data_IF_595476168025
#
_entry.id   IF_595476168025
#
_cell.length_a   1.000
_cell.length_b   1.000
_cell.length_c   1.000
_cell.angle_alpha   90.00
_cell.angle_beta   90.00
_cell.angle_gamma   90.00
#
_symmetry.space_group_name_H-M   'P 1'
#
loop_
_entity.id
_entity.type
_entity.pdbx_description
1 polymer ?
#
# COMPACT_ATOMS: atom_id res chain seq x y z
N UNK A 1 5.02 -18.47 10.97
CA UNK A 1 3.91 -17.64 11.33
C UNK A 1 3.36 -17.14 9.80
N UNK A 2 1.93 -16.84 9.54
CA UNK A 2 1.32 -16.40 8.18
C UNK A 2 0.82 -15.56 8.27
N UNK A 3 0.69 -14.13 7.32
CA UNK A 3 -0.14 -12.99 7.46
C UNK A 3 -1.39 -13.62 6.61
N UNK A 4 -2.35 -12.73 6.74
CA UNK A 4 -3.48 -12.34 5.91
C UNK A 4 -3.67 -12.99 4.49
N UNK A 5 -2.35 -12.19 3.80
CA UNK A 5 -2.88 -11.76 2.26
C UNK A 5 -2.23 -13.28 1.93
N UNK A 6 -1.42 -14.14 2.68
CA UNK A 6 -1.08 -15.24 2.47
C UNK A 6 -2.06 -16.56 2.12
N UNK A 7 -3.24 -16.03 2.98
CA UNK A 7 -4.24 -16.74 2.58
C UNK A 7 -5.27 -17.01 1.79
N UNK A 8 -5.53 -15.60 1.59
CA UNK A 8 -5.91 -14.81 1.18
C UNK A 8 -5.61 -15.45 -0.74
N UNK A 9 -4.30 -14.89 -0.87
CA UNK A 9 -3.44 -15.63 -1.90
C UNK A 9 -4.35 -17.42 -2.27
N UNK A 10 -4.24 -17.73 -1.68
CA UNK A 10 -5.05 -19.50 -2.02
C UNK A 10 -6.20 -19.09 -2.73
N UNK A 11 -7.13 -17.62 -2.86
CA UNK A 11 -8.10 -17.75 -3.94
C UNK A 11 -7.38 -17.34 -4.54
N UNK A 12 -6.75 -16.20 -4.86
CA UNK A 12 -6.05 -15.57 -6.17
C UNK A 12 -5.36 -16.24 -6.98
N UNK A 13 -4.32 -17.33 -6.71
CA UNK A 13 -3.30 -17.61 -7.44
C UNK A 13 -4.33 -18.94 -8.32
N UNK A 14 -3.84 -19.28 -9.07
CA UNK A 14 -4.25 -20.34 -10.56
C UNK A 14 -3.72 -21.72 -9.46
N UNK A 15 -4.47 -23.19 -10.43
CA UNK A 15 -4.45 -23.94 -9.55
C UNK A 15 -3.60 -24.93 -9.09
N UNK A 16 -1.90 -24.57 -9.93
CA UNK A 16 -0.73 -25.40 -9.65
C UNK A 16 -0.44 -24.47 -8.43
N UNK A 17 -0.62 -23.21 -8.29
CA UNK A 17 0.33 -22.61 -7.29
C UNK A 17 -0.60 -22.41 -5.93
N UNK A 18 -1.85 -22.60 -5.71
CA UNK A 18 -2.53 -23.05 -4.88
C UNK A 18 -2.31 -24.66 -4.49
N UNK A 19 -2.00 -25.23 -5.03
CA UNK A 19 -1.56 -26.94 -4.97
C UNK A 19 0.09 -26.56 -4.25
N UNK A 20 0.55 -25.88 -4.82
CA UNK A 20 2.28 -26.07 -4.36
C UNK A 20 2.41 -25.43 -2.97
N UNK A 21 1.49 -24.07 -2.93
CA UNK A 21 1.33 -23.75 -1.74
C UNK A 21 1.01 -24.48 -0.32
N UNK A 22 0.18 -24.83 -0.80
CA UNK A 22 -1.03 -25.98 0.15
C UNK A 22 0.12 -27.10 0.60
N UNK A 23 0.57 -27.85 -0.34
CA UNK A 23 1.89 -28.72 -0.03
C UNK A 23 2.61 -28.00 1.31
N UNK A 24 3.67 -27.12 0.50
CA UNK A 24 4.29 -26.28 1.33
C UNK A 24 3.89 -26.38 3.24
N UNK A 25 2.83 -25.58 2.82
CA UNK A 25 2.13 -25.14 4.39
C UNK A 25 1.71 -26.71 5.35
N UNK A 26 1.41 -27.71 4.36
CA UNK A 26 0.84 -28.96 5.04
C UNK A 26 2.46 -29.47 5.62
N UNK A 27 3.34 -29.15 4.89
CA UNK A 27 5.11 -29.77 5.16
C UNK A 27 4.92 -29.69 6.38
N UNK A 28 5.21 -27.60 6.37
CA UNK A 28 5.17 -26.78 7.92
C UNK A 28 4.24 -27.00 8.82
N UNK A 29 2.99 -27.76 8.94
CA UNK A 29 1.92 -27.54 9.72
C UNK A 29 2.66 -27.90 11.47
N UNK A 30 3.02 -28.38 11.80
CA UNK A 30 4.04 -28.73 12.69
C UNK A 30 4.28 -27.33 13.28
N UNK A 31 4.95 -26.12 12.41
CA UNK A 31 5.53 -25.23 12.93
C UNK A 31 4.77 -23.60 12.94
N UNK A 32 3.74 -24.17 12.27
CA UNK A 32 2.37 -23.18 11.69
C UNK A 32 1.65 -22.53 13.03
N UNK A 33 2.06 -21.37 12.69
CA UNK A 33 0.75 -20.67 14.13
C UNK A 33 0.39 -19.59 12.91
N UNK A 34 -1.00 -18.61 13.61
CA UNK A 34 -1.39 -17.51 12.88
C UNK A 34 -1.77 -16.96 14.04
N UNK A 35 -2.04 -15.47 14.04
CA UNK A 35 -2.80 -14.80 15.03
C UNK A 35 -4.44 -14.91 15.06
N UNK A 36 -4.82 -14.39 15.83
CA UNK A 36 -6.70 -14.59 15.50
C UNK A 36 -6.94 -13.63 14.70
N UNK A 37 -6.33 -12.56 15.32
CA UNK A 37 -6.57 -11.09 13.93
C UNK A 37 -6.04 -11.22 12.67
N UNK A 38 -5.59 -12.36 12.43
CA UNK A 38 -5.04 -12.80 10.82
C UNK A 38 -6.10 -13.42 10.20
N UNK A 39 -6.72 -14.48 11.24
CA UNK A 39 -7.51 -15.20 11.01
C UNK A 39 -9.22 -14.14 10.74
N UNK A 40 -9.21 -13.39 11.68
CA UNK A 40 -10.49 -12.05 11.40
C UNK A 40 -10.44 -11.36 10.30
N UNK A 41 -9.17 -11.15 9.47
CA UNK A 41 -9.19 -10.04 8.83
C UNK A 41 -9.29 -11.10 7.19
N UNK A 42 -9.05 -12.34 7.57
CA UNK A 42 -9.12 -13.19 6.19
C UNK A 42 -10.65 -13.62 6.14
N UNK A 43 -11.88 -14.00 7.28
CA UNK A 43 -12.98 -13.82 7.26
C UNK A 43 -14.08 -12.56 6.35
N UNK A 44 -13.45 -11.26 6.86
CA UNK A 44 -13.43 -9.76 6.63
C UNK A 44 -13.27 -9.90 4.92
N UNK A 45 -12.33 -10.54 4.70
CA UNK A 45 -11.94 -9.92 2.97
C UNK A 45 -12.03 -10.98 2.20
N UNK A 46 -12.34 -12.29 2.74
CA UNK A 46 -12.75 -13.51 2.02
C UNK A 46 -13.47 -13.31 1.00
N UNK A 47 -15.36 -12.52 1.33
CA UNK A 47 -16.20 -12.33 0.75
C UNK A 47 -15.98 -10.87 -0.55
N UNK A 48 -14.88 -10.28 -0.14
CA UNK A 48 -14.38 -9.52 -1.38
C UNK A 48 -14.35 -9.84 -2.86
N UNK A 49 -15.14 -9.65 -3.85
CA UNK A 49 -15.02 -9.80 -5.28
C UNK A 49 -13.86 -10.03 -5.81
N UNK A 50 -12.96 -8.62 -5.38
CA UNK A 50 -11.58 -9.38 -5.30
C UNK A 50 -10.76 -10.56 -5.04
N UNK A 51 -11.00 -10.97 -4.36
CA UNK A 51 -10.97 -12.15 -3.49
C UNK A 51 -11.24 -13.35 -3.96
N UNK A 52 -12.85 -13.74 -3.67
CA UNK A 52 -13.15 -15.20 -4.43
C UNK A 52 -13.05 -14.89 -6.06
N UNK A 53 -13.69 -13.65 -6.45
CA UNK A 53 -14.32 -13.83 -8.00
C UNK A 53 -12.66 -13.37 -9.03
N UNK A 54 -11.48 -13.34 -8.36
CA UNK A 54 -10.03 -13.01 -8.62
C UNK A 54 -10.02 -13.09 -10.21
N UNK A 55 -10.09 -14.18 -10.81
CA UNK A 55 -9.88 -15.07 -11.67
C UNK A 55 -11.01 -14.19 -13.27
N UNK A 56 -12.13 -13.91 -12.23
CA UNK A 56 -13.67 -13.63 -13.18
C UNK A 56 -13.52 -12.05 -13.27
N UNK A 57 -13.00 -11.64 -12.31
CA UNK A 57 -13.12 -9.49 -12.16
C UNK A 57 -11.34 -9.00 -13.00
N UNK A 58 -10.39 -10.45 -13.18
CA UNK A 58 -9.27 -9.68 -14.14
C UNK A 58 -9.76 -10.60 -15.38
N UNK A 59 -10.21 -10.92 -15.31
CA UNK A 59 -10.81 -11.40 -16.92
C UNK A 59 -11.59 -10.79 -17.78
N UNK A 60 -12.53 -9.80 -16.63
CA UNK A 60 -13.55 -9.10 -17.10
C UNK A 60 -13.20 -7.70 -17.46
N UNK A 61 -11.80 -7.25 -16.96
CA UNK A 61 -10.76 -6.59 -16.65
C UNK A 61 -10.16 -6.43 -18.06
N UNK A 62 -9.50 -7.25 -18.17
CA UNK A 62 -8.98 -7.56 -19.90
C UNK A 62 -9.48 -7.65 -21.23
N UNK A 63 -10.96 -8.01 -20.92
CA UNK A 63 -12.19 -8.07 -22.14
C UNK A 63 -12.28 -7.10 -21.86
N UNK A 64 -12.46 -6.03 -20.99
CA UNK A 64 -13.12 -4.36 -21.16
C UNK A 64 -12.11 -3.78 -21.75
N UNK A 65 -10.67 -3.97 -21.51
CA UNK A 65 -9.75 -3.48 -22.15
C UNK A 65 -9.24 -3.62 -23.43
N UNK A 66 -9.75 -4.92 -24.11
CA UNK A 66 -9.24 -5.26 -25.62
C UNK A 66 -10.64 -4.94 -25.73
N UNK A 67 -11.63 -4.57 -25.66
CA UNK A 67 -12.50 -4.11 -26.43
C UNK A 67 -12.61 -2.70 -26.64
N UNK A 68 -11.93 -1.64 -25.41
CA UNK A 68 -11.24 -0.52 -25.63
C UNK A 68 -10.23 -0.15 -26.76
N UNK A 69 -9.04 -1.33 -26.91
CA UNK A 69 -8.27 -0.84 -27.93
C UNK A 69 -8.43 -1.05 -28.90
N UNK A 70 -9.79 -2.09 -29.50
CA UNK A 70 -10.02 -2.28 -30.69
C UNK A 70 -10.85 -1.65 -31.15
N UNK A 71 -11.96 -0.77 -30.62
CA UNK A 71 -12.83 0.61 -30.70
C UNK A 71 -11.61 1.81 -31.07
N UNK A 72 -10.67 2.35 -29.99
CA UNK A 72 -9.67 2.86 -30.45
C UNK A 72 -8.65 2.87 -31.33
N UNK A 73 -8.70 1.81 -32.52
CA UNK A 73 -8.05 1.38 -33.70
C UNK A 73 -9.13 1.70 -34.06
N UNK A 74 -10.21 1.45 -34.67
CA UNK A 74 -11.41 1.75 -35.47
C UNK A 74 -11.58 3.40 -35.80
N UNK A 75 -11.28 3.86 -34.21
CA UNK A 75 -11.59 5.31 -34.29
C UNK A 75 -9.90 6.00 -34.87
N UNK A 76 -9.09 5.45 -35.29
CA UNK A 76 -7.90 5.91 -35.39
C UNK A 76 -7.92 5.60 -37.25
N UNK A 77 -7.93 4.17 -37.47
CA UNK A 77 -8.31 4.40 -39.08
C UNK A 77 -9.55 5.12 -39.74
N UNK A 78 -10.85 5.72 -38.88
CA UNK A 78 -11.73 6.16 -39.40
C UNK A 78 -11.32 7.88 -39.75
N UNK A 79 -10.06 8.54 -38.77
CA UNK A 79 -10.23 9.27 -38.47
C UNK A 79 -9.27 9.63 -39.65
N UNK A 80 -7.98 9.08 -39.92
CA UNK A 80 -7.21 9.16 -41.17
C UNK A 80 -7.69 8.55 -41.98
N UNK A 81 -8.34 7.85 -42.81
CA UNK A 81 -9.08 7.82 -44.31
C UNK A 81 -9.88 8.99 -44.21
N UNK A 82 -10.77 9.92 -43.10
CA UNK A 82 -11.06 11.26 -43.11
C UNK A 82 -9.91 12.13 -43.58
N UNK A 83 -8.86 12.51 -42.85
CA UNK A 83 -8.19 13.27 -43.40
C UNK A 83 -7.63 12.94 -44.95
N UNK A 84 -7.08 11.73 -44.99
CA UNK A 84 -6.70 11.67 -46.59
C UNK A 84 -7.50 11.39 -47.36
N UNK A 85 -8.76 11.74 -47.29
CA UNK A 85 -9.76 11.87 -48.53
C UNK A 85 -10.43 10.82 -49.27
N UNK A 86 -9.91 9.35 -48.24
CA UNK A 86 -10.51 8.04 -48.94
C UNK A 86 -11.57 7.50 -48.79
N UNK A 87 -12.69 8.25 -47.95
CA UNK A 87 -13.62 7.40 -47.18
C UNK A 87 -14.85 7.35 -48.15
N UNK A 88 -14.59 7.86 -49.27
CA UNK A 88 -15.05 7.46 -50.40
C UNK A 88 -14.59 6.12 -51.23
N UNK A 89 -13.40 5.82 -51.11
CA UNK A 89 -12.94 4.69 -51.95
C UNK A 89 -13.19 3.65 -51.77
N UNK A 90 -14.32 2.81 -52.51
CA UNK A 90 -14.39 1.58 -52.10
C UNK A 90 -13.61 0.57 -51.78
N UNK A 91 -12.88 0.47 -52.42
CA UNK A 91 -11.61 -0.64 -52.60
C UNK A 91 -10.82 -0.52 -51.00
N UNK A 92 -10.35 0.92 -50.60
CA UNK A 92 -9.81 1.07 -49.32
C UNK A 92 -10.64 1.06 -48.71
N UNK A 93 -12.09 1.26 -48.36
CA UNK A 93 -12.72 0.85 -47.45
C UNK A 93 -12.90 -0.44 -47.12
N UNK A 94 -13.65 -0.85 -48.02
CA UNK A 94 -13.46 -2.51 -48.26
C UNK A 94 -12.30 -3.28 -47.35
N UNK A 95 -11.02 -2.80 -47.68
CA UNK A 95 -10.00 -3.53 -47.37
C UNK A 95 -9.72 -3.39 -45.66
N UNK A 96 -9.78 -2.04 -45.23
CA UNK A 96 -10.10 -1.74 -43.90
C UNK A 96 -10.59 -2.24 -43.35
N UNK A 97 -12.04 -2.07 -43.58
CA UNK A 97 -13.65 -2.99 -43.16
C UNK A 97 -12.86 -4.08 -42.59
N UNK A 98 -12.69 -5.12 -43.81
CA UNK A 98 -11.93 -6.22 -43.20
C UNK A 98 -10.84 -6.32 -42.28
N UNK A 99 -10.03 -5.90 -42.38
CA UNK A 99 -8.95 -5.55 -41.46
C UNK A 99 -9.28 -5.73 -40.20
N UNK A 100 -10.31 -4.48 -40.10
CA UNK A 100 -10.87 -4.33 -38.81
C UNK A 100 -12.06 -5.39 -38.14
N UNK A 101 -12.64 -5.91 -39.19
CA UNK A 101 -13.37 -7.12 -38.50
C UNK A 101 -12.61 -8.25 -38.31
N UNK A 102 -11.66 -8.33 -39.25
CA UNK A 102 -10.33 -9.73 -38.26
C UNK A 102 -9.59 -9.40 -37.12
N UNK A 103 -9.22 -7.71 -36.54
CA UNK A 103 -9.10 -7.46 -35.38
C UNK A 103 -10.02 -7.34 -34.55
N UNK A 104 -11.20 -7.49 -34.87
CA UNK A 104 -12.30 -8.04 -33.43
C UNK A 104 -12.56 -9.40 -33.37
N UNK A 105 -12.64 -10.13 -34.61
CA UNK A 105 -12.98 -11.54 -34.52
C UNK A 105 -11.58 -12.31 -33.69
N UNK A 106 -9.99 -12.15 -34.13
CA UNK A 106 -9.24 -12.01 -32.92
C UNK A 106 -8.91 -11.20 -31.73
N UNK A 107 -9.67 -10.35 -31.01
CA UNK A 107 -9.43 -10.03 -29.93
C UNK A 107 -10.94 -10.84 -29.07
N UNK A 108 -11.81 -11.23 -30.26
CA UNK A 108 -13.21 -11.83 -29.74
C UNK A 108 -12.46 -13.32 -28.88
N UNK A 109 -11.91 -13.94 -29.90
CA UNK A 109 -10.86 -15.11 -29.88
C UNK A 109 -10.67 -15.39 -28.10
N UNK A 110 -9.16 -13.84 -28.03
CA UNK A 110 -8.69 -13.91 -26.93
C UNK A 110 -9.30 -13.75 -25.73
N UNK A 111 -10.72 -13.17 -25.43
CA UNK A 111 -11.75 -12.85 -24.76
C UNK A 111 -12.10 -14.13 -24.24
N UNK A 112 -12.59 -15.20 -25.18
CA UNK A 112 -13.56 -16.41 -25.17
C UNK A 112 -11.58 -17.16 -24.13
N UNK A 113 -11.17 -17.13 -24.96
CA UNK A 113 -9.72 -17.68 -23.95
C UNK A 113 -9.04 -17.44 -22.41
N UNK A 114 -9.57 -15.91 -22.63
CA UNK A 114 -8.86 -15.46 -21.23
C UNK A 114 -10.27 -15.89 -19.96
N UNK A 115 -11.55 -15.78 -20.95
CA UNK A 115 -12.63 -16.37 -19.84
C UNK A 115 -12.27 -17.80 -19.54
N UNK A 116 -12.42 -18.55 -20.32
CA UNK A 116 -12.05 -20.33 -20.27
C UNK A 116 -11.06 -20.35 -19.31
N UNK A 117 -10.12 -20.06 -19.31
CA UNK A 117 -9.24 -19.84 -18.64
C UNK A 117 -9.11 -19.38 -16.60
N UNK A 118 -10.26 -18.47 -17.36
CA UNK A 118 -10.36 -17.91 -15.71
C UNK A 118 -11.30 -18.82 -14.88
N UNK A 119 -12.55 -19.21 -15.60
CA UNK A 119 -13.32 -20.67 -15.23
C UNK A 119 -12.51 -21.58 -15.15
N UNK A 120 -11.56 -22.22 -15.86
CA UNK A 120 -10.39 -23.48 -15.34
C UNK A 120 -9.79 -23.02 -13.67
N UNK A 121 -8.89 -21.70 -13.31
CA UNK A 121 -8.90 -21.17 -12.12
C UNK A 121 -9.62 -20.95 -11.39
N UNK A 122 -10.89 -20.71 -11.47
CA UNK A 122 -11.58 -20.65 -10.30
C UNK A 122 -12.01 -21.27 -9.68
N UNK A 123 -12.19 -21.07 -8.07
CA UNK A 123 -12.73 -22.09 -7.40
C UNK A 123 -14.44 -22.35 -7.32
N UNK A 124 -14.77 -23.74 -7.64
CA UNK A 124 -16.16 -24.03 -7.49
C UNK A 124 -16.39 -24.07 -6.31
N UNK A 125 -17.58 -23.61 -5.55
CA UNK A 125 -18.52 -24.10 -4.65
C UNK A 125 -18.10 -23.30 -3.22
N UNK A 126 -17.28 -22.27 -3.90
CA UNK A 126 -16.63 -21.15 -2.27
C UNK A 126 -18.29 -20.09 -1.65
N UNK A 127 -18.96 -20.41 -2.57
CA UNK A 127 -20.29 -20.00 -2.05
C UNK A 127 -20.82 -20.58 -0.67
N UNK A 128 -20.44 -21.89 -0.24
CA UNK A 128 -20.92 -22.16 0.84
C UNK A 128 -19.61 -22.56 1.40
N UNK A 129 -19.46 -22.43 3.08
CA UNK A 129 -18.21 -22.55 3.86
C UNK A 129 -17.55 -23.76 4.01
N UNK A 130 -18.77 -24.95 4.13
CA UNK A 130 -18.96 -26.55 3.81
C UNK A 130 -18.30 -26.82 2.83
N UNK A 131 -18.76 -26.64 1.73
CA UNK A 131 -17.94 -26.74 0.29
C UNK A 131 -16.87 -26.28 -0.32
N UNK A 132 -16.23 -24.76 0.44
CA UNK A 132 -15.16 -24.36 -0.45
C UNK A 132 -14.28 -24.99 -0.01
N UNK A 133 -13.23 -25.22 -1.22
CA UNK A 133 -12.14 -26.18 -0.98
C UNK A 133 -11.08 -25.32 -0.29
N UNK A 134 -10.63 -24.31 -0.54
CA UNK A 134 -9.81 -23.32 0.39
C UNK A 134 -10.03 -23.74 1.90
N UNK A 135 -11.06 -23.38 2.39
CA UNK A 135 -11.33 -23.80 3.81
C UNK A 135 -11.35 -25.50 4.07
N UNK A 136 -11.77 -26.35 3.25
CA UNK A 136 -11.40 -27.70 3.37
C UNK A 136 -9.85 -28.18 3.98
N UNK A 137 -9.19 -27.39 2.61
CA UNK A 137 -7.71 -27.68 2.97
C UNK A 137 -6.83 -27.34 4.05
N UNK A 138 -7.67 -25.74 4.86
CA UNK A 138 -7.08 -25.05 6.06
C UNK A 138 -7.46 -25.15 6.93
N UNK A 139 -8.69 -25.94 7.38
CA UNK A 139 -8.93 -25.95 8.74
C UNK A 139 -8.42 -27.30 9.35
N UNK A 140 -7.83 -28.44 8.44
CA UNK A 140 -7.08 -29.41 9.38
C UNK A 140 -5.70 -28.15 9.77
N UNK A 141 -5.17 -27.73 8.50
CA UNK A 141 -3.38 -26.83 8.40
C UNK A 141 -3.98 -25.99 9.87
N UNK A 142 -5.01 -25.25 10.26
CA UNK A 142 -4.74 -24.22 11.06
C UNK A 142 -5.51 -24.97 12.46
N UNK A 143 -6.08 -26.28 12.43
CA UNK A 143 -6.34 -26.35 14.08
C UNK A 143 -5.46 -26.67 14.80
N UNK A 144 -6.01 -25.89 16.01
CA UNK A 144 -5.29 -25.61 17.35
C UNK A 144 -3.64 -24.89 16.94
N UNK A 145 -3.59 -23.77 16.09
CA UNK A 145 -2.62 -23.08 15.49
C UNK A 145 -3.63 -21.83 15.02
N UNK A 146 -4.14 -21.31 16.05
CA UNK A 146 -5.11 -20.13 16.09
C UNK A 146 -4.17 -19.83 17.13
N UNK A 147 -3.27 -18.23 17.36
CA UNK A 147 -4.05 -17.52 18.73
C UNK A 147 -5.35 -17.28 19.18
N UNK A 148 -5.59 -17.22 21.03
CA UNK A 148 -6.77 -16.51 21.47
C UNK A 148 -6.82 -15.52 20.83
N UNK A 149 -8.47 -15.67 20.88
CA UNK A 149 -8.59 -13.52 20.81
C UNK A 149 -8.17 -12.81 21.74
N UNK A 150 -7.88 -11.55 21.62
CA UNK A 150 -8.15 -10.81 22.49
C UNK A 150 -9.21 -10.44 23.15
N UNK A 151 -9.06 -10.30 24.61
CA UNK A 151 -10.08 -9.85 25.75
C UNK A 151 -10.98 -8.05 25.29
N UNK A 152 -12.25 -7.87 25.18
CA UNK A 152 -12.69 -6.73 24.70
C UNK A 152 -11.92 -5.87 25.14
N UNK A 153 -11.28 -5.69 26.59
CA UNK A 153 -10.88 -4.66 27.08
C UNK A 153 -8.83 -4.55 26.84
N UNK A 154 -8.54 -5.49 26.62
CA UNK A 154 -7.07 -5.68 25.73
C UNK A 154 -7.24 -5.46 24.00
N UNK A 155 -8.18 -5.59 23.67
CA UNK A 155 -8.27 -5.06 22.18
C UNK A 155 -8.98 -3.43 22.21
N UNK A 156 -9.59 -2.58 23.30
CA UNK A 156 -9.16 -1.55 23.28
C UNK A 156 -8.37 -0.76 23.90
N UNK A 157 -7.52 -1.08 24.55
CA UNK A 157 -5.81 -0.81 24.55
C UNK A 157 -5.62 -1.18 23.42
N UNK A 158 -5.15 -2.05 22.87
CA UNK A 158 -3.94 -2.38 21.88
C UNK A 158 -4.82 -1.30 20.78
N UNK A 159 -5.54 -1.18 20.11
CA UNK A 159 -6.44 0.26 19.30
C UNK A 159 -5.71 1.36 19.73
N UNK A 160 -5.96 1.93 20.53
CA UNK A 160 -5.50 3.05 21.34
C UNK A 160 -3.57 3.20 21.09
N UNK A 161 -3.10 1.83 21.60
CA UNK A 161 -1.72 1.97 21.53
C UNK A 161 -1.10 1.91 20.16
N UNK A 162 -2.01 1.55 19.31
CA UNK A 162 -2.01 1.18 17.61
C UNK A 162 -1.63 3.00 16.93
N UNK A 163 -3.01 3.42 17.69
CA UNK A 163 -2.96 5.39 17.15
C UNK A 163 -1.54 5.69 17.72
N UNK A 164 -1.29 5.93 18.95
CA UNK A 164 -0.28 6.47 19.74
C UNK A 164 1.13 6.21 19.10
N UNK A 165 1.20 4.68 18.52
CA UNK A 165 2.19 4.42 18.19
C UNK A 165 2.32 5.24 16.45
N UNK A 166 1.03 5.24 15.85
CA UNK A 166 0.93 5.59 14.37
C UNK A 166 1.21 6.79 14.62
N UNK A 167 0.56 7.89 15.52
CA UNK A 167 0.99 9.43 15.68
C UNK A 167 2.58 9.29 16.02
N UNK A 168 3.25 8.82 16.43
CA UNK A 168 4.56 8.43 16.84
C UNK A 168 5.52 8.19 15.62
N UNK A 169 4.72 7.50 14.14
CA UNK A 169 5.39 7.07 13.50
C UNK A 169 6.34 5.21 13.76
N UNK A 170 5.72 4.77 14.71
CA UNK A 170 6.42 3.59 14.99
C UNK A 170 5.79 2.45 14.12
N UNK A 171 6.49 1.48 13.82
CA UNK A 171 6.24 0.21 12.86
C UNK A 171 5.33 -0.63 14.30
N UNK A 172 4.62 -1.16 13.02
CA UNK A 172 4.13 -1.84 12.05
C UNK A 172 2.75 -1.20 11.75
N UNK A 173 2.01 -0.94 10.67
CA UNK A 173 0.69 -0.80 10.62
C UNK A 173 -0.11 0.85 10.70
N UNK A 174 0.89 2.12 10.71
CA UNK A 174 1.47 3.49 10.86
C UNK A 174 0.66 4.57 9.96
N UNK A 175 1.02 3.66 8.77
CA UNK A 175 0.46 4.16 7.24
C UNK A 175 -1.48 4.14 7.01
N UNK A 176 -1.88 2.95 7.41
CA UNK A 176 -3.31 3.14 7.73
C UNK A 176 -4.29 3.66 8.60
N UNK A 177 -3.49 4.09 9.56
CA UNK A 177 -4.22 5.49 9.92
C UNK A 177 -4.46 7.12 9.53
N UNK A 178 -4.32 6.94 8.12
CA UNK A 178 -4.30 8.69 7.99
C UNK A 178 -5.53 8.10 7.15
N UNK A 179 -6.07 6.56 6.79
CA UNK A 179 -7.10 6.31 5.81
C UNK A 179 -8.26 5.53 6.15
N UNK A 180 -8.01 4.94 7.27
CA UNK A 180 -8.63 4.29 7.99
C UNK A 180 -9.56 4.46 9.23
N UNK A 181 -10.75 4.03 9.63
CA UNK A 181 -10.98 4.12 10.90
C UNK A 181 -10.22 3.33 12.24
N UNK A 182 -9.93 4.10 13.75
CA UNK A 182 -8.85 3.37 14.10
C UNK A 182 -8.88 1.59 14.27
N UNK A 183 -10.32 0.69 14.15
CA UNK A 183 -10.67 -0.19 14.65
C UNK A 183 -10.05 -1.00 13.22
N UNK A 184 -10.24 0.00 11.75
CA UNK A 184 -9.54 -1.36 11.24
C UNK A 184 -8.26 -1.18 10.56
N UNK A 185 -7.34 0.10 10.89
CA UNK A 185 -5.89 0.51 10.83
C UNK A 185 -5.41 -0.07 11.84
N UNK A 186 -5.81 -0.28 13.14
CA UNK A 186 -5.10 -1.30 13.90
C UNK A 186 -4.58 -2.41 13.55
N UNK A 187 -4.93 -3.36 12.71
CA UNK A 187 -4.73 -4.59 11.74
C UNK A 187 -3.13 -5.10 11.92
N UNK A 188 -2.51 -4.29 11.86
CA UNK A 188 -0.79 -4.63 11.43
C UNK A 188 -0.19 -4.99 12.74
N UNK A 189 -0.97 -3.45 13.66
CA UNK A 189 -0.32 -3.74 14.77
C UNK A 189 -0.70 -4.66 16.03
N UNK A 190 -1.98 -5.17 15.80
CA UNK A 190 -2.65 -6.32 16.09
C UNK A 190 -2.26 -8.01 15.96
N UNK A 191 -2.08 -7.89 14.73
CA UNK A 191 -0.52 -8.77 14.39
C UNK A 191 0.30 -9.23 15.28
N UNK A 192 1.04 -8.12 14.88
CA UNK A 192 2.63 -7.84 15.69
C UNK A 192 2.02 -8.15 17.19
N UNK A 193 1.35 -7.27 17.65
CA UNK A 193 1.28 -7.46 19.40
C UNK A 193 0.98 -9.14 19.74
N UNK A 194 -0.04 -10.20 18.50
CA UNK A 194 -0.33 -11.18 19.58
C UNK A 194 1.11 -12.41 18.22
N UNK A 195 1.60 -11.79 17.73
CA UNK A 195 3.43 -12.60 16.97
C UNK A 195 3.47 -12.51 18.43
N UNK A 196 4.06 -11.64 18.99
CA UNK A 196 5.45 -11.00 20.41
C UNK A 196 4.73 -11.97 21.73
N UNK A 197 3.67 -12.10 21.94
CA UNK A 197 2.78 -12.79 22.85
C UNK A 197 3.20 -13.60 23.01
N UNK A 198 2.89 -14.48 21.09
CA UNK A 198 3.20 -16.30 21.34
C UNK A 198 4.61 -16.20 21.01
N UNK A 199 5.18 -15.88 20.63
CA UNK A 199 6.81 -15.99 20.91
C UNK A 199 7.13 -16.12 21.98
N UNK A 200 7.29 -14.80 22.73
CA UNK A 200 7.51 -15.18 24.40
C UNK A 200 7.01 -16.22 25.11
N UNK A 201 5.57 -16.98 24.92
CA UNK A 201 5.00 -17.80 25.46
C UNK A 201 6.05 -19.61 24.97
N UNK A 202 6.02 -19.25 23.20
CA UNK A 202 7.06 -20.50 22.92
C UNK A 202 8.65 -20.67 23.08
N UNK A 203 9.21 -19.09 23.47
CA UNK A 203 10.20 -19.14 23.38
C UNK A 203 11.51 -19.48 22.25
N UNK A 204 10.87 -19.59 20.87
CA UNK A 204 11.56 -20.10 19.83
C UNK A 204 11.48 -18.87 18.56
N UNK A 205 12.80 -18.77 17.85
CA UNK A 205 12.57 -18.07 16.71
C UNK A 205 11.30 -17.88 16.02
N UNK A 206 11.01 -16.75 15.47
CA UNK A 206 10.12 -16.51 14.83
C UNK A 206 10.26 -16.21 12.92
N UNK A 207 10.05 -16.95 12.02
CA UNK A 207 9.37 -17.08 10.80
C UNK A 207 7.97 -16.10 10.34
N UNK A 208 8.43 -14.70 9.55
CA UNK A 208 6.55 -14.33 9.69
C UNK A 208 6.78 -13.93 8.05
N UNK A 209 5.65 -15.39 7.83
CA UNK A 209 5.41 -14.91 5.99
C UNK A 209 4.74 -13.73 5.87
N UNK A 210 4.74 -13.20 5.15
CA UNK A 210 3.96 -12.06 4.49
C UNK A 210 4.06 -11.80 3.38
N UNK A 211 3.04 -11.57 2.21
CA UNK A 211 3.22 -10.93 1.00
C UNK A 211 3.02 -9.10 0.82
N UNK A 212 3.11 -8.71 2.06
CA UNK A 212 3.18 -7.51 2.61
C UNK A 212 4.48 -6.90 2.45
N UNK A 213 4.68 -5.81 1.31
CA UNK A 213 6.22 -5.73 1.07
C UNK A 213 6.54 -4.22 1.65
N UNK A 214 5.46 -3.26 2.44
CA UNK A 214 5.47 -2.13 2.66
C UNK A 214 7.13 -1.54 3.62
N UNK A 215 7.32 -0.56 3.16
CA UNK A 215 8.12 0.16 4.16
C UNK A 215 8.11 -0.02 5.74
N UNK A 216 6.68 -0.38 6.21
CA UNK A 216 6.33 -0.50 7.71
C UNK A 216 6.95 -1.71 7.84
N UNK A 217 6.91 -2.84 6.82
CA UNK A 217 7.67 -4.13 7.66
C UNK A 217 9.13 -4.29 6.96
N UNK A 218 9.27 -3.89 6.22
CA UNK A 218 10.66 -4.12 4.78
C UNK A 218 11.38 -2.52 5.38
N UNK A 219 12.96 -2.87 5.36
CA UNK A 219 13.95 -1.84 5.08
C UNK A 219 14.01 -2.26 3.64
N UNK A 220 14.16 -1.31 2.36
CA UNK A 220 14.45 -1.66 1.44
C UNK A 220 16.38 -0.91 1.27
N UNK A 221 16.46 -1.96 0.29
CA UNK A 221 18.55 -1.55 0.58
C UNK A 221 18.71 -1.05 -1.12
N UNK A 222 18.25 -0.85 -1.97
CA UNK A 222 18.29 -0.42 -3.27
C UNK A 222 17.67 -1.28 -4.43
N UNK A 223 17.81 -1.40 -5.92
CA UNK A 223 17.35 -2.28 -6.85
C UNK A 223 17.86 -3.41 -6.71
N UNK A 224 18.47 -3.99 -6.38
CA UNK A 224 19.01 -5.63 -6.40
C UNK A 224 19.09 -6.42 -5.06
N UNK A 225 19.47 -5.84 -4.34
CA UNK A 225 19.47 -6.27 -2.53
C UNK A 225 18.28 -6.84 -2.27
N UNK A 226 17.16 -8.17 -1.85
CA UNK A 226 16.32 -8.18 -1.01
C UNK A 226 16.15 -7.28 0.25
N UNK A 227 14.52 -7.29 0.40
CA UNK A 227 14.41 -6.19 1.62
C UNK A 227 14.87 -6.80 2.88
N UNK A 228 15.35 -6.32 3.77
CA UNK A 228 15.06 -7.22 4.95
C UNK A 228 13.69 -6.67 6.61
N UNK A 229 13.79 -6.91 7.13
CA UNK A 229 13.26 -7.12 8.28
C UNK A 229 13.44 -5.10 9.09
N UNK A 230 12.63 -4.44 9.33
CA UNK A 230 12.80 -3.25 9.67
C UNK A 230 13.82 -3.40 11.31
N UNK A 231 14.50 -2.77 11.63
CA UNK A 231 15.29 -3.20 12.53
C UNK A 231 14.62 -2.67 14.17
N UNK A 232 13.85 -1.68 14.22
CA UNK A 232 12.62 -1.30 15.09
C UNK A 232 12.02 -2.80 15.44
N UNK A 233 11.38 -3.56 14.44
CA UNK A 233 10.78 -5.07 14.62
C UNK A 233 11.70 -5.92 15.56
N UNK A 234 12.93 -5.91 14.57
CA UNK A 234 13.89 -6.80 15.24
C UNK A 234 13.92 -6.62 16.60
N UNK A 235 14.70 -5.26 16.81
CA UNK A 235 15.06 -4.76 18.23
C UNK A 235 13.45 -5.35 19.37
N UNK A 236 12.51 -4.85 18.88
CA UNK A 236 11.19 -5.10 19.67
C UNK A 236 11.00 -6.21 19.79
N UNK A 237 10.38 -7.29 18.98
CA UNK A 237 10.88 -8.62 19.60
C UNK A 237 11.63 -9.53 20.45
N UNK A 238 13.20 -8.99 20.16
CA UNK A 238 14.00 -9.21 20.89
C UNK A 238 13.65 -8.84 22.14
N UNK A 239 13.44 -7.77 22.83
CA UNK A 239 13.16 -7.36 24.11
C UNK A 239 11.96 -7.62 24.50
N UNK A 240 10.82 -8.06 23.66
CA UNK A 240 9.77 -8.42 24.52
C UNK A 240 9.31 -10.32 24.60
N UNK A 241 10.25 -10.52 23.68
CA UNK A 241 10.32 -12.08 23.60
C UNK A 241 11.83 -12.95 23.75
N UNK A 242 13.06 -12.16 23.49
CA UNK A 242 14.10 -12.47 23.57
C UNK A 242 14.36 -13.38 22.54
N UNK A 243 13.85 -13.32 21.60
CA UNK A 243 14.12 -14.07 20.30
C UNK A 243 14.52 -13.67 19.07
N UNK A 244 14.33 -14.21 17.81
CA UNK A 244 14.65 -13.38 16.76
C UNK A 244 13.69 -13.72 15.71
N UNK A 245 13.75 -12.54 14.75
CA UNK A 245 12.36 -12.20 13.59
C UNK A 245 13.58 -12.51 12.39
N UNK A 246 12.87 -13.18 11.41
CA UNK A 246 13.41 -13.34 10.11
C UNK A 246 11.53 -13.41 9.23
N UNK A 247 11.89 -12.92 7.95
CA UNK A 247 11.01 -12.85 7.55
C UNK A 247 11.03 -13.29 6.22
N UNK A 248 9.69 -13.67 5.29
CA UNK A 248 9.86 -13.99 3.58
C UNK A 248 8.52 -13.92 3.29
N UNK A 249 8.67 -13.05 2.15
CA UNK A 249 7.56 -13.22 1.29
C UNK A 249 7.18 -14.82 0.74
N UNK A 250 5.71 -15.06 0.45
CA UNK A 250 5.14 -16.16 0.13
C UNK A 250 6.36 -17.17 -1.32
N UNK A 251 7.05 -16.19 -2.48
CA UNK A 251 7.44 -16.77 -3.22
C UNK A 251 8.77 -16.99 -2.44
N UNK A 252 9.39 -16.38 -1.47
CA UNK A 252 10.59 -16.85 -1.29
C UNK A 252 10.50 -18.32 -0.34
N UNK A 253 9.18 -18.23 0.48
CA UNK A 253 8.91 -19.69 0.68
C UNK A 253 8.12 -20.52 0.29
N UNK A 254 7.74 -20.76 -1.14
CA UNK A 254 7.94 -21.72 -1.65
C UNK A 254 9.40 -21.95 -2.47
N UNK A 255 10.15 -20.98 -2.90
CA UNK A 255 11.70 -21.11 -2.79
C UNK A 255 12.59 -22.46 -2.31
N UNK A 256 11.94 -21.73 -0.99
CA UNK A 256 12.84 -22.43 0.22
C UNK A 256 12.31 -23.71 0.25
N UNK A 257 11.28 -24.11 0.35
CA UNK A 257 10.20 -25.13 0.26
C UNK A 257 10.48 -26.41 -0.72
N UNK A 258 11.06 -25.89 -2.10
CA UNK A 258 11.36 -26.64 -2.85
C UNK A 258 12.84 -27.18 -2.45
N UNK A 259 14.17 -26.13 -2.01
CA UNK A 259 15.26 -26.71 -1.79
C UNK A 259 15.50 -27.56 -0.35
N UNK A 260 14.89 -27.10 0.95
CA UNK A 260 15.07 -28.01 1.93
C UNK A 260 13.76 -28.69 2.37
N UNK A 261 12.57 -28.74 2.12
CA UNK A 261 11.36 -29.74 1.93
C UNK A 261 11.51 -30.81 1.23
N UNK A 262 12.37 -30.62 0.24
CA UNK A 262 12.10 -31.74 -1.15
C UNK A 262 11.02 -31.57 -1.64
N UNK A 263 10.20 -30.78 -1.80
CA UNK A 263 8.87 -30.60 -2.35
C UNK A 263 9.35 -30.11 -3.93
N UNK A 264 8.46 -30.97 -5.03
CA UNK A 264 8.35 -30.45 -5.92
C UNK A 264 7.68 -29.55 -6.70
N UNK A 265 7.70 -28.27 -6.32
CA UNK A 265 7.76 -26.69 -6.70
C UNK A 265 8.00 -26.40 -8.14
N UNK A 266 6.61 -26.09 -9.33
CA UNK A 266 6.43 -25.27 -10.10
C UNK A 266 7.49 -23.82 -9.86
N UNK A 267 8.20 -23.66 -11.12
CA UNK A 267 8.82 -22.56 -11.37
C UNK A 267 7.88 -21.19 -11.38
N UNK A 268 6.80 -21.57 -12.77
CA UNK A 268 5.98 -21.02 -12.60
C UNK A 268 5.10 -20.16 -11.03
N UNK A 269 5.12 -21.20 -10.30
CA UNK A 269 4.02 -20.71 -9.10
C UNK A 269 5.15 -19.62 -8.52
N UNK A 270 6.11 -19.61 -8.11
CA UNK A 270 6.84 -19.12 -7.46
C UNK A 270 7.29 -17.58 -7.93
N UNK A 271 6.79 -17.50 -9.12
CA UNK A 271 6.73 -15.83 -9.86
C UNK A 271 5.07 -15.55 -10.47
N UNK A 272 4.48 -16.48 -9.99
CA UNK A 272 2.74 -16.10 -9.85
C UNK A 272 2.69 -15.24 -8.65
N UNK A 273 3.52 -15.87 -6.92
CA UNK A 273 3.47 -15.41 -6.03
C UNK A 273 4.36 -14.56 -5.73
N UNK A 274 5.41 -13.93 -6.50
CA UNK A 274 5.67 -12.86 -7.08
C UNK A 274 5.61 -12.03 -7.49
N UNK A 275 4.25 -11.75 -8.22
CA UNK A 275 3.57 -11.27 -9.12
C UNK A 275 2.17 -10.31 -8.51
N UNK A 276 2.17 -11.39 -7.71
CA UNK A 276 0.77 -11.01 -6.56
C UNK A 276 1.27 -10.31 -5.21
N UNK A 277 2.20 -10.20 -4.67
CA UNK A 277 3.10 -9.59 -4.49
C UNK A 277 3.46 -8.30 -4.82
N UNK A 278 3.68 -8.20 -6.03
CA UNK A 278 4.42 -6.66 -6.39
C UNK A 278 2.72 -5.92 -6.78
N UNK A 279 1.68 -6.48 -7.17
CA UNK A 279 0.38 -5.94 -7.52
C UNK A 279 -0.51 -5.53 -6.08
N UNK A 280 0.11 -6.32 -5.39
CA UNK A 280 -0.93 -6.10 -4.07
C UNK A 280 0.36 -4.44 -3.47
N UNK A 281 1.56 -5.06 -3.61
CA UNK A 281 2.44 -3.24 -3.27
C UNK A 281 1.99 -2.25 -3.74
N UNK A 282 1.36 -2.24 -5.39
CA UNK A 282 1.07 -1.32 -6.16
C UNK A 282 0.15 -0.67 -6.33
N UNK A 283 -1.21 -1.92 -5.48
CA UNK A 283 -2.56 -1.06 -5.42
C UNK A 283 -2.16 -0.46 -3.88
N UNK A 284 -1.26 -0.36 -2.98
CA UNK A 284 -0.64 0.47 -1.88
C UNK A 284 0.20 1.53 -2.27
N UNK A 285 0.64 1.22 -2.90
CA UNK A 285 2.17 2.28 -3.58
C UNK A 285 1.42 2.94 -4.96
N UNK A 286 0.44 2.73 -5.15
CA UNK A 286 -0.30 4.28 -5.96
C UNK A 286 -0.59 5.17 -5.32
N UNK A 287 0.21 5.71 -3.52
CA UNK A 287 0.45 6.68 -3.17
C UNK A 287 1.64 7.37 -3.26
N UNK A 288 2.63 7.04 -4.29
CA UNK A 288 4.19 8.10 -4.76
C UNK A 288 3.39 8.86 -5.90
N UNK A 289 2.09 9.46 -5.48
CA UNK A 289 1.54 10.35 -6.44
C UNK A 289 2.19 11.75 -7.34
N UNK A 290 3.27 11.65 -6.90
CA UNK A 290 3.74 13.60 -7.07
C UNK A 290 5.42 13.06 -8.09
N UNK A 291 5.20 13.19 -9.01
CA UNK A 291 6.18 13.30 -10.31
C UNK A 291 6.57 15.03 -10.01
N UNK A 292 8.30 14.61 -10.79
CA UNK A 292 8.78 15.89 -11.02
C UNK A 292 7.86 17.01 -11.33
N UNK A 293 7.22 16.75 -12.66
CA UNK A 293 6.54 17.59 -13.45
C UNK A 293 5.30 17.60 -12.73
N UNK A 294 4.42 16.96 -12.45
CA UNK A 294 3.34 17.07 -11.60
C UNK A 294 3.36 18.05 -10.14
N UNK A 295 4.28 17.85 -9.32
CA UNK A 295 4.63 18.64 -8.26
C UNK A 295 5.41 20.02 -8.80
N UNK A 296 5.88 20.16 -9.70
CA UNK A 296 6.30 21.40 -10.19
C UNK A 296 5.03 22.55 -9.90
N UNK A 297 4.07 22.21 -11.48
CA UNK A 297 3.26 22.68 -11.71
C UNK A 297 1.87 23.02 -10.36
N UNK A 298 1.67 22.08 -9.34
CA UNK A 298 0.66 22.17 -8.41
C UNK A 298 1.68 23.02 -7.56
N UNK A 299 2.95 23.08 -6.96
CA UNK A 299 3.67 24.34 -6.65
C UNK A 299 3.71 25.87 -7.08
N UNK A 300 3.56 25.60 -8.44
CA UNK A 300 3.50 27.24 -9.34
C UNK A 300 2.44 27.65 -8.81
N UNK A 301 1.44 27.05 -9.41
CA UNK A 301 -0.29 27.12 -9.19
C UNK A 301 -0.71 27.72 -8.08
N UNK A 302 -0.23 27.00 -6.94
CA UNK A 302 -0.12 27.69 -5.14
C UNK A 302 0.77 28.80 -4.97
N UNK A 303 1.77 28.66 -5.87
CA UNK A 303 2.84 30.31 -5.40
C UNK A 303 2.12 31.39 -5.88
N UNK A 304 1.21 30.88 -6.87
CA UNK A 304 0.15 32.36 -7.35
C UNK A 304 -1.01 32.36 -6.90
N UNK A 305 -1.50 31.73 -6.19
CA UNK A 305 -2.94 31.42 -5.64
C UNK A 305 -2.52 31.92 -4.27
N UNK A 306 -1.61 30.80 -3.23
CA UNK A 306 -1.59 31.01 -1.82
C UNK A 306 -0.06 30.83 -1.52
N UNK A 307 0.49 31.91 -1.75
CA UNK A 307 2.07 31.66 -0.80
C UNK A 307 2.34 31.28 -0.11
N UNK A 308 1.77 31.88 1.45
CA UNK A 308 1.97 31.35 2.28
C UNK A 308 1.97 29.55 2.48
N UNK A 309 0.85 28.65 2.18
CA UNK A 309 1.20 27.69 2.01
C UNK A 309 2.29 27.11 1.10
N UNK A 310 3.20 27.63 0.28
CA UNK A 310 3.85 26.78 -0.39
C UNK A 310 5.45 27.27 0.81
N UNK A 311 5.64 28.21 0.65
CA UNK A 311 6.52 28.58 2.44
C UNK A 311 6.17 27.85 3.36
N UNK A 312 5.28 27.14 4.00
CA UNK A 312 5.04 25.97 5.14
C UNK A 312 5.43 24.76 4.21
N UNK A 313 5.10 24.34 3.27
CA UNK A 313 5.45 23.03 2.44
C UNK A 313 7.00 22.93 2.11
N UNK A 314 7.62 23.81 1.92
CA UNK A 314 9.47 24.07 1.55
C UNK A 314 9.88 23.84 2.98
N UNK A 315 8.96 24.97 4.12
CA UNK A 315 9.65 24.73 5.17
C UNK A 315 9.84 23.07 6.12
N UNK A 316 8.72 22.76 5.35
CA UNK A 316 8.54 20.85 5.87
C UNK A 316 9.37 20.57 5.28
N UNK A 317 9.62 20.33 4.04
CA UNK A 317 11.04 19.70 3.51
C UNK A 317 12.23 19.79 3.76
N UNK A 318 12.45 20.99 4.48
CA UNK A 318 13.81 21.62 4.84
C UNK A 318 14.17 21.11 5.81
N UNK A 319 12.90 21.26 7.22
CA UNK A 319 13.34 20.31 8.26
C UNK A 319 12.41 18.89 8.69
N UNK A 320 12.91 18.02 6.89
CA UNK A 320 12.77 16.86 7.03
C UNK A 320 11.46 16.01 7.44
N UNK A 321 10.28 16.78 6.86
CA UNK A 321 9.19 16.40 6.68
C UNK A 321 7.99 17.20 7.64
N UNK A 322 8.25 17.63 8.64
CA UNK A 322 7.50 18.71 9.22
C UNK A 322 7.66 20.14 9.44
N UNK A 323 6.60 21.24 9.59
CA UNK A 323 6.96 22.29 9.99
C UNK A 323 6.21 22.50 11.24
N UNK A 324 6.59 23.29 12.10
CA UNK A 324 5.66 23.71 13.52
C UNK A 324 4.94 25.27 13.22
N UNK A 325 3.72 25.06 14.22
CA UNK A 325 2.77 25.69 13.80
C UNK A 325 3.49 27.20 14.05
N UNK A 326 4.35 27.79 14.89
CA UNK A 326 5.24 28.80 15.23
C UNK A 326 5.68 29.32 13.82
N UNK A 327 6.57 28.77 13.38
CA UNK A 327 7.05 29.16 11.85
C UNK A 327 6.06 28.46 10.89
N UNK A 328 4.86 28.33 10.98
CA UNK A 328 4.02 28.48 10.02
C UNK A 328 3.76 29.90 10.29
N UNK A 329 3.34 30.91 11.14
CA UNK A 329 3.02 32.03 11.70
C UNK A 329 3.83 32.93 11.31
N UNK A 330 5.43 32.71 11.61
CA UNK A 330 5.81 33.36 11.24
C UNK A 330 6.15 33.56 9.26
N UNK A 331 6.33 32.67 8.82
CA UNK A 331 6.12 32.91 7.15
C UNK A 331 4.76 32.81 6.45
N UNK A 332 3.64 32.75 7.14
CA UNK A 332 1.90 33.49 6.70
C UNK A 332 1.99 34.63 7.48
N UNK A 333 2.60 35.67 8.17
CA UNK A 333 2.52 36.83 8.94
C UNK A 333 1.04 36.68 9.19
N UNK A 334 0.93 35.49 10.32
CA UNK A 334 -0.44 35.44 11.15
C UNK A 334 -0.33 35.98 12.04
N UNK A 335 -1.19 36.78 13.03
CA UNK A 335 -1.24 36.77 14.70
C UNK A 335 -1.38 35.25 15.14
N UNK A 336 -0.57 35.70 16.46
CA UNK A 336 -0.59 33.81 17.08
C UNK A 336 -2.19 33.56 17.84
N UNK A 337 -2.69 34.32 17.89
CA UNK A 337 -4.48 34.08 18.26
C UNK A 337 -5.32 33.56 16.71
N UNK A 338 -4.96 33.42 15.73
CA UNK A 338 -5.43 32.87 14.88
C UNK A 338 -5.72 31.41 14.72
N UNK A 339 -6.30 30.72 14.36
CA UNK A 339 -6.51 28.98 14.22
C UNK A 339 -6.19 29.39 12.31
N UNK A 340 -5.25 27.96 12.52
CA UNK A 340 -5.13 27.27 11.32
C UNK A 340 -6.19 26.48 10.98
N UNK A 341 -7.65 26.70 11.25
CA UNK A 341 -8.87 25.28 10.70
C UNK A 341 -8.60 25.59 9.39
N UNK A 342 -8.57 24.91 8.17
CA UNK A 342 -8.69 24.95 7.00
C UNK A 342 -7.70 25.38 6.41
N UNK A 343 -6.10 25.50 7.36
CA UNK A 343 -5.35 26.24 6.20
C UNK A 343 -4.77 25.16 4.96
N UNK A 344 -5.13 23.98 5.61
CA UNK A 344 -4.88 22.53 4.28
C UNK A 344 -6.16 22.47 2.88
N UNK A 345 -6.91 23.38 3.34
CA UNK A 345 -8.04 23.23 2.34
C UNK A 345 -7.85 23.52 0.98
N UNK A 346 -7.17 24.81 0.69
CA UNK A 346 -6.46 25.33 -0.75
C UNK A 346 -6.01 23.99 -1.58
N UNK A 347 -5.22 23.46 -0.54
CA UNK A 347 -4.20 22.17 -1.39
C UNK A 347 -4.56 21.11 -1.52
N UNK A 348 -6.15 20.86 -1.02
CA UNK A 348 -6.76 19.72 -1.06
C UNK A 348 -7.45 19.80 -2.43
N UNK A 349 -8.24 21.51 -2.63
CA UNK A 349 -8.65 22.19 -3.44
C UNK A 349 -8.14 22.08 -4.69
N UNK A 350 -7.11 22.39 -5.06
CA UNK A 350 -6.20 22.35 -6.56
C UNK A 350 -5.90 21.23 -6.48
N UNK A 351 -5.25 19.74 -5.47
CA UNK A 351 -4.97 18.94 -6.01
C UNK A 351 -6.51 17.94 -6.69
N UNK A 352 -7.38 18.00 -5.98
CA UNK A 352 -8.65 17.76 -7.06
C UNK A 352 -8.84 18.63 -8.29
N UNK A 353 -8.72 19.57 -8.18
CA UNK A 353 -8.52 20.17 -10.24
C UNK A 353 -7.77 20.04 -10.70
N UNK A 354 -6.27 19.86 -10.37
CA UNK A 354 -5.13 19.01 -11.02
C UNK A 354 -5.52 17.69 -11.47
N UNK A 355 -5.98 17.15 -10.45
CA UNK A 355 -6.40 15.45 -11.17
C UNK A 355 -7.35 15.15 -11.86
N UNK A 356 -8.41 16.62 -11.50
CA UNK A 356 -9.53 16.30 -12.66
C UNK A 356 -9.33 16.75 -14.00
N UNK A 357 -8.04 17.21 -14.47
CA UNK A 357 -7.28 17.92 -15.83
C UNK A 357 -5.93 17.03 -16.18
N UNK A 358 -6.14 15.65 -15.26
CA UNK A 358 -5.03 14.29 -15.79
C UNK A 358 -3.51 14.87 -15.23
N UNK A 359 -3.27 15.85 -15.10
CA UNK A 359 -2.31 16.66 -14.05
C UNK A 359 -1.41 15.85 -13.56
N UNK A 360 -2.74 15.32 -12.37
CA UNK A 360 -2.01 14.67 -11.12
C UNK A 360 -2.38 12.87 -11.55
N UNK A 361 -1.31 12.14 -11.72
CA UNK A 361 -1.98 10.70 -11.47
C UNK A 361 -1.48 10.21 -10.22
N UNK A 362 -2.40 9.73 -9.59
CA UNK A 362 -2.34 9.10 -7.98
C UNK A 362 -3.84 9.23 -7.19
N UNK A 363 -3.96 8.23 -6.21
CA UNK A 363 -5.05 8.66 -5.38
C UNK A 363 -4.53 9.71 -4.07
N UNK A 364 -3.59 10.05 -4.10
CA UNK A 364 -3.21 11.11 -2.65
C UNK A 364 -3.13 12.32 -2.74
N UNK A 365 -4.23 13.33 -3.02
CA UNK A 365 -4.10 14.56 -2.83
C UNK A 365 -3.88 15.69 -1.80
N UNK A 366 -3.29 15.44 -0.70
CA UNK A 366 -2.84 15.89 0.37
C UNK A 366 -1.30 16.21 0.56
N UNK A 367 -0.70 16.87 -0.50
CA UNK A 367 0.76 17.44 -0.09
C UNK A 367 0.94 18.00 1.07
N UNK A 368 0.43 18.75 1.60
CA UNK A 368 -0.26 18.58 3.23
C UNK A 368 -1.02 18.68 4.21
N UNK A 369 -0.52 18.04 5.24
CA UNK A 369 -1.36 17.14 6.72
C UNK A 369 -1.18 17.61 7.81
N UNK A 370 -2.36 18.26 8.36
CA UNK A 370 -2.45 18.94 9.63
C UNK A 370 -2.07 17.75 10.63
N UNK A 371 -0.98 18.23 11.77
CA UNK A 371 -0.75 17.24 12.79
C UNK A 371 -1.45 17.95 14.44
N UNK A 372 -1.88 17.45 15.10
CA UNK A 372 -2.99 18.10 16.07
C UNK A 372 -2.35 17.88 17.58
N UNK A 373 -2.29 18.25 18.48
CA UNK A 373 -1.77 18.20 19.37
C UNK A 373 -2.73 17.58 20.61
N UNK A 374 -2.27 16.91 21.62
CA UNK A 374 -2.92 15.74 22.41
C UNK A 374 -4.52 15.90 22.60
N UNK A 375 -4.65 14.59 23.18
CA UNK A 375 -6.25 14.91 22.90
C UNK A 375 -7.19 15.69 24.13
N UNK A 376 -6.71 16.51 24.75
CA UNK A 376 -6.99 17.35 25.55
C UNK A 376 -7.36 18.44 24.68
N UNK A 377 -6.05 18.98 23.99
CA UNK A 377 -6.73 20.20 23.06
C UNK A 377 -6.89 20.01 21.87
N UNK A 378 -7.44 19.01 20.98
CA UNK A 378 -8.05 19.02 20.23
C UNK A 378 -8.24 20.37 18.85
N UNK A 379 -8.20 21.63 19.48
CA UNK A 379 -8.58 22.75 18.36
C UNK A 379 -7.69 23.51 18.16
N UNK A 380 -5.86 23.20 18.68
CA UNK A 380 -4.65 23.50 18.37
C UNK A 380 -3.95 22.78 17.46
N UNK A 381 -4.10 23.12 15.92
CA UNK A 381 -2.87 22.25 14.98
C UNK A 381 -1.37 22.82 15.42
N UNK A 382 -0.54 21.30 16.45
CA UNK A 382 0.62 21.42 16.43
C UNK A 382 1.69 21.83 15.08
N UNK A 383 1.16 21.56 13.85
CA UNK A 383 1.96 21.79 12.75
C UNK A 383 1.34 21.09 11.65
N UNK A 384 2.42 20.85 10.52
CA UNK A 384 1.97 19.97 9.25
C UNK A 384 2.90 19.39 8.84
N UNK A 385 2.93 18.07 7.66
CA UNK A 385 3.49 17.51 7.61
C UNK A 385 3.41 16.80 6.11
N UNK A 386 4.56 17.20 5.63
CA UNK A 386 4.04 16.49 3.84
C UNK A 386 4.46 14.84 3.45
N UNK A 387 4.45 14.28 2.76
CA UNK A 387 4.76 13.04 2.54
C UNK A 387 6.25 12.81 2.16
N UNK A 388 6.99 11.58 2.42
CA UNK A 388 8.71 11.47 2.38
C UNK A 388 8.92 11.62 1.14
N UNK A 389 8.34 10.90 0.42
CA UNK A 389 8.29 10.73 -1.26
C UNK A 389 8.27 11.91 -1.91
N UNK A 390 8.35 13.10 -1.14
CA UNK A 390 8.21 14.41 -1.77
C UNK A 390 9.14 15.32 -1.77
N UNK A 391 9.87 15.16 -0.13
CA UNK A 391 11.08 15.76 0.05
C UNK A 391 11.99 15.75 -0.76
N UNK A 392 12.47 14.88 -1.51
CA UNK A 392 13.81 14.62 -2.53
C UNK A 392 13.58 15.42 -3.44
N UNK A 393 12.13 15.61 -4.22
CA UNK A 393 11.64 16.72 -5.15
C UNK A 393 11.77 17.87 -5.04
N UNK A 394 10.95 18.52 -3.47
CA UNK A 394 11.33 19.62 -3.47
C UNK A 394 12.64 20.26 -3.05
N UNK A 395 13.41 19.25 -2.53
CA UNK A 395 14.83 19.80 -2.51
C UNK A 395 15.32 20.00 -3.93
N UNK A 396 15.21 19.02 -4.88
CA UNK A 396 15.75 19.48 -6.12
C UNK A 396 14.96 20.86 -7.01
N UNK A 397 14.49 21.48 -6.37
CA UNK A 397 13.63 22.45 -6.62
C UNK A 397 13.96 23.98 -6.13
N UNK A 398 13.85 23.55 -4.60
CA UNK A 398 14.47 24.64 -3.57
C UNK A 398 15.26 24.97 -2.98
N UNK A 399 16.09 23.92 -2.85
CA UNK A 399 17.64 23.84 -1.94
C UNK A 399 18.32 24.65 -2.52
N UNK A 400 18.54 25.73 -1.76
CA UNK A 400 20.02 26.91 -2.19
C UNK A 400 19.13 28.14 -2.96
N UNK A 401 17.71 28.44 -2.88
CA UNK A 401 16.81 29.36 -2.93
C UNK A 401 16.41 30.22 -2.02
N UNK A 402 15.80 31.66 -2.42
CA UNK A 402 15.31 32.25 -0.83
C UNK A 402 14.32 31.93 -0.38
N UNK A 403 13.30 30.83 -0.46
CA UNK A 403 11.94 29.80 0.03
C UNK A 403 13.03 29.07 0.82
N UNK A 404 13.72 28.16 0.57
CA UNK A 404 14.82 27.18 1.41
C UNK A 404 15.63 27.61 2.75
N UNK A 405 14.62 27.59 4.25
CA UNK A 405 15.39 28.18 5.12
C UNK A 405 15.38 26.76 5.98
N UNK A 406 16.83 26.09 6.55
CA UNK A 406 17.34 25.21 7.16
C UNK A 406 17.38 25.91 8.27
N UNK A 407 16.36 25.52 9.64
CA UNK A 407 16.39 25.15 11.07
C UNK A 407 17.88 25.06 11.41
N UNK A 408 18.61 25.72 11.71
CA UNK A 408 20.05 25.30 12.32
C UNK A 408 19.80 24.70 13.43
N UNK A 409 20.01 23.56 13.94
CA UNK A 409 19.44 22.60 14.65
C UNK A 409 21.00 22.54 15.80
N UNK A 410 20.66 24.07 16.60
CA UNK A 410 21.51 23.85 17.58
C UNK A 410 21.92 25.42 18.16
N UNK A 411 21.10 25.65 19.23
CA UNK A 411 21.53 25.88 20.71
C UNK A 411 20.44 25.84 21.73
N UNK A 412 20.67 24.98 21.85
CA UNK A 412 20.13 24.56 24.13
C UNK A 412 20.99 25.89 24.70
N UNK A 413 20.24 26.71 24.84
CA UNK A 413 21.28 27.71 26.10
C UNK A 413 20.79 26.95 27.55
N UNK A 414 21.46 26.26 27.77
CA UNK A 414 22.01 25.68 29.63
C UNK A 414 21.74 27.33 30.26
N UNK A 415 20.63 27.07 30.92
CA UNK A 415 20.62 28.12 32.65
C UNK A 415 22.59 28.84 32.63
N UNK A 416 22.31 29.78 32.80
CA UNK A 416 23.98 31.09 33.65
C UNK A 416 22.50 31.32 34.65
N UNK A 417 22.87 30.88 35.68
CA UNK A 417 22.29 31.61 37.32
C UNK A 417 23.76 33.03 37.30
N UNK A 418 23.21 34.11 36.84
CA UNK A 418 24.01 34.79 37.40
C UNK A 418 23.38 36.20 38.30
N UNK A 419 23.60 35.89 39.51
CA UNK A 419 23.57 36.59 41.25
C UNK A 419 23.53 38.00 40.13
N UNK A 420 22.43 38.96 40.59
CA UNK A 420 22.82 40.43 41.27
C UNK A 420 22.71 40.67 42.57
N UNK A 421 23.80 41.52 43.02
CA UNK A 421 23.94 42.12 44.39
C UNK A 421 22.97 42.48 44.79
#
# INVERSE_FOLDING_TARGET
MLDTNVLLNLYRSNESTRRDTLAALTRLRERLWIPHQVLREFWRNRESPTVRHHHATKANEASATLDKAVKAARTAVAAWLTAVQLKDDEEVVKRIDQDLTELEEAAGSLKEFIQAQALSDALRDTATTHTDPVLKALEPLLHGRVGEPLSSDAYDKAVKEAQERADEGIPPGHEDFRTKEPELAAGDYLVWLQLMTEARHRGCDVLLVTGDVKKDWWTNRGYDIPPRPRAELLQELREHAGVKLYMLTPSELLRWAKELLELNVDEGSVRDLQQLGEASADEDSEDEAWTTESLSEFMDELMRRYPSRVKAIVAAAANGGFVDRETVYQLAGYDETRRLRGFTQPIGTLSRDLQATGVLTGREPFLLTTVYGHATDPSWAKGFRIPSGVIPLLRSKYEGGDLWQVRDSGEARSEAFEKRP
#
